data_IF_600338476306
#
_entry.id   IF_600338476306
#
_cell.length_a   1.000
_cell.length_b   1.000
_cell.length_c   1.000
_cell.angle_alpha   90.00
_cell.angle_beta   90.00
_cell.angle_gamma   90.00
#
_symmetry.space_group_name_H-M   'P 1'
#
loop_
_entity.id
_entity.type
_entity.pdbx_description
1 polymer ?
#
# COMPACT_ATOMS: atom_id res chain seq x y z
N UNK A 1 2.96 11.72 12.74
CA UNK A 1 1.77 10.75 11.85
C UNK A 1 1.84 9.63 11.61
N UNK A 2 0.92 8.47 11.72
CA UNK A 2 0.92 7.04 11.20
C UNK A 2 1.02 7.05 9.62
N UNK A 3 1.77 6.24 9.20
CA UNK A 3 1.93 6.02 7.76
C UNK A 3 1.10 4.78 7.30
N UNK A 4 0.46 4.11 6.95
CA UNK A 4 0.39 2.82 6.10
C UNK A 4 1.06 2.46 5.29
N UNK A 5 0.91 1.11 5.07
CA UNK A 5 1.37 0.63 3.60
C UNK A 5 0.53 -0.57 3.68
N UNK A 6 0.43 -1.25 2.57
CA UNK A 6 -0.23 -2.60 2.49
C UNK A 6 0.47 -3.47 1.78
N UNK A 7 0.98 -4.72 2.35
CA UNK A 7 1.76 -5.59 1.51
C UNK A 7 1.14 -7.24 1.44
N UNK A 8 1.62 -8.28 0.43
CA UNK A 8 1.46 -9.32 0.42
C UNK A 8 2.55 -9.92 0.36
N UNK A 9 2.79 -10.64 0.88
CA UNK A 9 3.94 -12.23 0.58
C UNK A 9 4.99 -12.53 -0.69
N UNK A 10 4.07 -12.36 -1.69
CA UNK A 10 4.26 -12.50 -2.95
C UNK A 10 5.20 -11.26 -3.59
N UNK A 11 5.15 -10.55 -3.16
CA UNK A 11 6.61 -9.30 -3.04
C UNK A 11 7.52 -10.14 -3.43
N UNK A 12 7.87 -10.77 -2.76
CA UNK A 12 9.43 -11.55 -2.52
C UNK A 12 9.25 -11.94 -4.21
N UNK A 13 8.59 -12.90 -4.65
CA UNK A 13 8.41 -13.32 -6.13
C UNK A 13 9.32 -12.14 -6.87
N UNK A 14 9.15 -11.03 -7.01
CA UNK A 14 9.55 -9.56 -7.85
C UNK A 14 10.63 -8.98 -7.07
N UNK A 15 11.67 -9.43 -7.51
CA UNK A 15 13.20 -8.81 -7.28
C UNK A 15 13.05 -7.08 -7.30
N UNK A 16 12.25 -6.44 -8.58
CA UNK A 16 11.82 -5.11 -8.76
C UNK A 16 11.23 -4.28 -7.74
N UNK A 17 9.84 -5.23 -7.31
CA UNK A 17 9.43 -4.71 -6.00
C UNK A 17 9.66 -4.75 -4.72
N UNK A 18 9.99 -6.08 -4.93
CA UNK A 18 11.45 -6.09 -3.70
C UNK A 18 12.24 -4.88 -2.92
N UNK A 19 13.02 -4.32 -4.27
CA UNK A 19 13.79 -3.32 -4.24
C UNK A 19 13.39 -1.92 -4.15
N UNK A 20 12.20 -1.99 -4.58
CA UNK A 20 11.61 -0.85 -4.31
C UNK A 20 10.58 -0.75 -2.81
N UNK A 21 10.29 -1.47 -2.17
CA UNK A 21 9.98 -1.31 -0.98
C UNK A 21 11.48 -0.69 -0.29
N UNK A 22 12.40 -1.58 -0.56
CA UNK A 22 13.33 -0.99 0.06
C UNK A 22 13.69 0.49 -0.02
N UNK A 23 13.49 0.74 -1.39
CA UNK A 23 14.27 2.34 -1.48
C UNK A 23 13.08 3.14 -1.01
N UNK A 24 11.79 2.43 -0.90
CA UNK A 24 10.52 3.39 -0.02
C UNK A 24 11.03 3.57 1.87
N UNK A 25 11.32 2.51 2.27
CA UNK A 25 11.83 2.34 3.54
C UNK A 25 12.80 3.19 3.84
N UNK A 26 13.65 3.32 3.23
CA UNK A 26 15.25 4.17 3.27
C UNK A 26 14.55 5.43 3.27
N UNK A 27 14.09 5.52 2.61
CA UNK A 27 13.82 7.28 1.88
C UNK A 27 12.60 7.70 3.37
N UNK A 28 12.14 6.96 3.59
CA UNK A 28 10.85 7.28 4.84
C UNK A 28 12.07 7.55 6.00
N UNK A 29 12.66 6.45 6.07
CA UNK A 29 13.72 6.55 7.44
C UNK A 29 14.71 7.49 7.58
N UNK A 30 14.57 7.93 6.66
CA UNK A 30 16.06 9.35 6.22
C UNK A 30 15.02 10.60 5.97
N UNK A 31 14.33 10.48 5.31
CA UNK A 31 13.90 12.37 5.31
C UNK A 31 12.46 12.72 5.56
N UNK A 32 11.71 11.31 7.38
CA UNK A 32 10.83 11.65 7.39
C UNK A 32 10.82 11.35 8.92
N UNK A 33 9.57 11.41 10.00
CA UNK A 33 9.41 11.64 11.24
C UNK A 33 7.96 10.44 11.08
N UNK A 34 7.67 9.79 10.08
CA UNK A 34 6.50 8.65 10.02
C UNK A 34 6.29 7.73 11.18
N UNK A 35 5.56 7.65 11.67
CA UNK A 35 5.40 5.76 12.30
C UNK A 35 4.72 5.19 10.95
N UNK A 36 6.14 4.13 10.82
CA UNK A 36 5.09 3.24 9.59
C UNK A 36 4.72 1.83 10.61
N UNK A 37 3.63 1.59 9.66
CA UNK A 37 2.67 0.88 9.87
C UNK A 37 2.66 0.00 8.90
N UNK A 38 2.73 -1.52 8.48
CA UNK A 38 2.18 -2.44 7.49
C UNK A 38 0.95 -3.61 8.31
N UNK A 39 -0.28 -3.40 7.10
CA UNK A 39 -1.22 -4.42 7.18
C UNK A 39 -0.25 -5.71 6.13
N UNK A 40 -0.27 -6.43 6.34
CA UNK A 40 0.70 -7.72 6.36
C UNK A 40 0.19 -8.64 6.18
N UNK A 41 -0.02 -8.39 4.55
CA UNK A 41 -0.53 -10.54 3.91
C UNK A 41 0.25 -11.86 4.07
N UNK A 42 1.15 -12.27 4.35
CA UNK A 42 1.84 -12.93 4.89
C UNK A 42 2.44 -13.58 6.45
N UNK A 43 3.61 -14.31 5.93
CA UNK A 43 3.93 -15.26 7.12
C UNK A 43 4.97 -14.14 7.80
N UNK A 44 4.92 -14.55 9.45
CA UNK A 44 6.00 -13.95 10.33
C UNK A 44 7.73 -15.04 9.72
N UNK A 45 8.57 -14.03 9.81
CA UNK A 45 9.94 -14.83 9.57
C UNK A 45 10.18 -15.55 8.12
N UNK A 46 9.19 -14.67 7.00
CA UNK A 46 9.50 -14.66 5.95
C UNK A 46 10.55 -13.02 5.03
N UNK A 47 10.43 -12.68 4.19
CA UNK A 47 11.79 -11.83 3.80
C UNK A 47 11.01 -10.54 4.18
N UNK A 48 9.96 -10.54 3.90
CA UNK A 48 9.31 -9.42 3.32
C UNK A 48 9.13 -9.13 5.24
N UNK A 49 8.26 -9.71 5.91
CA UNK A 49 8.78 -9.48 7.38
C UNK A 49 9.67 -9.36 7.89
N UNK A 50 11.18 -9.70 7.69
CA UNK A 50 12.23 -9.47 8.18
C UNK A 50 12.72 -7.98 7.61
N UNK A 51 12.64 -7.84 6.21
CA UNK A 51 12.85 -6.58 5.83
C UNK A 51 12.18 -5.26 6.49
N UNK A 52 10.64 -5.77 6.99
CA UNK A 52 10.24 -4.59 7.60
C UNK A 52 10.60 -4.54 9.14
N UNK A 53 10.69 -5.43 9.18
CA UNK A 53 11.48 -5.57 10.89
C UNK A 53 12.45 -4.88 11.17
N UNK A 54 13.46 -5.07 10.08
CA UNK A 54 15.11 -4.28 10.23
C UNK A 54 15.01 -2.85 9.94
N UNK A 55 13.80 -2.49 9.07
CA UNK A 55 13.37 -0.79 9.14
C UNK A 55 12.59 -0.71 10.42
N UNK A 56 12.24 -1.44 11.12
CA UNK A 56 11.17 -0.86 12.46
C UNK A 56 9.94 -0.81 12.35
N UNK A 57 9.27 -1.23 11.38
CA UNK A 57 8.38 -0.47 10.61
C UNK A 57 7.10 -2.00 11.76
N UNK A 58 6.29 -0.98 12.34
CA UNK A 58 5.28 -1.87 13.00
C UNK A 58 4.22 -2.57 11.76
N UNK A 59 4.35 -4.15 12.56
CA UNK A 59 4.09 -4.96 11.42
C UNK A 59 2.24 -5.80 11.95
N UNK A 60 1.42 -5.62 11.51
CA UNK A 60 0.11 -5.73 11.78
C UNK A 60 -0.01 -7.15 10.37
N UNK A 61 -0.09 -8.30 11.07
CA UNK A 61 -0.34 -9.61 10.54
C UNK A 61 -1.80 -9.54 10.14
N UNK A 62 -2.48 -9.24 8.89
CA UNK A 62 -3.95 -8.70 9.08
C UNK A 62 -4.31 -9.55 7.10
N UNK A 63 -5.24 -10.79 7.00
CA UNK A 63 -5.60 -11.37 5.62
C UNK A 63 -7.14 -10.54 5.74
N UNK A 64 -6.97 -10.57 4.26
CA UNK A 64 -8.52 -9.88 3.93
C UNK A 64 -9.66 -10.76 4.55
N UNK A 65 -10.79 -10.30 5.19
CA UNK A 65 -11.86 -10.84 5.48
C UNK A 65 -12.49 -11.60 4.24
N UNK A 66 -13.19 -10.64 3.01
CA UNK A 66 -13.83 -11.57 2.18
C UNK A 66 -12.53 -11.82 0.97
N UNK A 67 -11.31 -12.27 0.88
CA UNK A 67 -10.57 -12.87 0.28
C UNK A 67 -10.93 -13.66 -0.91
N UNK A 68 -12.15 -14.84 -0.35
CA UNK A 68 -12.50 -15.59 -0.78
C UNK A 68 -14.25 -14.94 -2.28
N UNK A 69 -14.24 -14.32 -1.91
CA UNK A 69 -15.39 -13.01 -2.57
C UNK A 69 -14.65 -12.54 -3.68
N UNK A 70 -13.72 -11.90 -3.35
CA UNK A 70 -12.93 -11.25 -4.00
C UNK A 70 -12.23 -12.21 -5.51
N UNK A 71 -11.73 -13.19 -4.92
CA UNK A 71 -11.10 -14.46 -5.95
C UNK A 71 -12.19 -15.06 -6.62
N UNK A 72 -13.78 -14.67 -6.35
CA UNK A 72 -14.98 -15.26 -6.97
C UNK A 72 -15.29 -14.04 -8.25
N UNK A 73 -15.41 -13.25 -7.66
CA UNK A 73 -15.08 -11.96 -8.80
C UNK A 73 -14.27 -11.76 -9.71
N UNK A 74 -13.15 -11.67 -9.10
CA UNK A 74 -11.69 -11.76 -10.09
C UNK A 74 -11.46 -12.92 -10.33
N UNK A 75 -12.63 -13.44 -11.50
CA UNK A 75 -12.53 -14.87 -11.91
C UNK A 75 -11.24 -14.93 -12.78
N UNK A 76 -10.30 -16.25 -12.55
CA UNK A 76 -9.08 -16.22 -13.50
C UNK A 76 -8.79 -16.06 -15.51
N UNK A 77 -10.35 -16.23 -15.68
CA UNK A 77 -10.19 -15.37 -16.74
C UNK A 77 -10.71 -14.55 -17.32
N UNK A 78 -11.25 -13.46 -16.32
CA UNK A 78 -11.46 -12.06 -16.36
C UNK A 78 -10.07 -11.58 -15.90
N UNK A 79 -9.29 -11.66 -15.25
CA UNK A 79 -7.93 -11.38 -15.25
C UNK A 79 -6.86 -11.51 -16.26
N UNK A 80 -6.76 -12.82 -16.90
CA UNK A 80 -6.49 -13.08 -17.97
C UNK A 80 -6.49 -12.13 -18.73
N UNK A 81 -8.19 -11.48 -19.08
CA UNK A 81 -8.54 -10.72 -20.40
C UNK A 81 -8.07 -9.31 -20.00
N UNK A 82 -8.91 -8.95 -18.94
CA UNK A 82 -9.13 -7.53 -18.75
C UNK A 82 -7.62 -6.60 -18.23
N UNK A 83 -6.83 -7.68 -17.56
CA UNK A 83 -5.66 -7.12 -17.01
C UNK A 83 -4.31 -7.42 -17.06
N UNK A 84 -4.57 -8.89 -18.12
CA UNK A 84 -3.22 -9.38 -18.64
C UNK A 84 -3.05 -10.50 -17.62
N UNK A 85 -1.81 -11.87 -18.42
CA UNK A 85 -1.84 -12.68 -17.95
C UNK A 85 -0.84 -12.87 -16.65
N UNK A 86 -0.23 -11.57 -16.43
CA UNK A 86 0.87 -11.66 -14.95
C UNK A 86 0.61 -11.26 -13.77
N UNK A 87 -1.24 -10.62 -13.47
CA UNK A 87 -1.11 -9.89 -12.57
C UNK A 87 -1.73 -10.81 -11.51
N UNK A 88 -1.13 -11.29 -10.54
CA UNK A 88 -1.59 -12.48 -9.51
C UNK A 88 -2.70 -11.46 -8.47
N UNK A 89 -3.39 -12.75 -7.92
CA UNK A 89 -4.74 -12.47 -6.95
C UNK A 89 -4.13 -11.63 -5.59
N UNK A 90 -2.97 -12.10 -5.54
CA UNK A 90 -2.02 -11.05 -4.74
C UNK A 90 -2.25 -9.46 -4.87
N UNK A 91 -1.64 -9.28 -5.59
CA UNK A 91 -1.81 -7.25 -6.13
C UNK A 91 -3.31 -7.04 -6.28
N UNK A 92 -4.35 -7.66 -6.50
CA UNK A 92 -5.79 -6.92 -6.12
C UNK A 92 -6.27 -6.99 -4.20
N UNK A 93 -5.53 -8.39 -3.84
CA UNK A 93 -5.32 -8.51 -2.04
C UNK A 93 -5.02 -6.91 -1.66
N UNK A 94 -3.42 -6.99 -2.14
CA UNK A 94 -2.77 -5.88 -1.42
C UNK A 94 -3.60 -4.35 -1.59
N UNK A 95 -4.08 -4.44 -2.58
CA UNK A 95 -4.95 -3.53 -2.96
C UNK A 95 -6.14 -2.72 -2.47
N UNK A 96 -6.72 -3.44 -2.03
CA UNK A 96 -8.14 -3.76 -1.15
C UNK A 96 -7.81 -3.87 0.27
N UNK A 97 -6.55 -4.05 0.40
CA UNK A 97 -6.43 -4.11 2.02
C UNK A 97 -6.08 -2.90 2.72
N UNK A 98 -6.16 -1.40 1.66
CA UNK A 98 -5.99 -0.29 2.40
C UNK A 98 -7.37 0.06 2.67
N UNK A 99 -8.39 -0.73 2.38
CA UNK A 99 -9.84 -0.53 2.99
C UNK A 99 -9.96 -0.82 4.44
N UNK A 100 -9.14 -1.58 4.85
CA UNK A 100 -9.43 -2.42 6.03
C UNK A 100 -8.70 -1.10 7.15
N UNK A 101 -7.86 -0.26 6.71
CA UNK A 101 -7.02 0.72 7.38
C UNK A 101 -8.20 1.43 8.31
N UNK A 102 -9.44 1.99 7.77
CA UNK A 102 -10.15 2.71 8.96
C UNK A 102 -10.97 2.11 10.19
N UNK A 103 -10.76 0.45 9.66
CA UNK A 103 -11.39 -0.83 10.38
C UNK A 103 -10.66 -0.34 11.63
N UNK A 104 -9.17 -1.12 11.39
CA UNK A 104 -8.48 -1.50 12.08
C UNK A 104 -8.00 -0.54 13.14
N UNK A 105 -7.63 1.26 12.40
CA UNK A 105 -7.13 2.59 13.07
C UNK A 105 -8.26 2.91 13.99
N UNK A 106 -7.92 3.04 15.35
CA UNK A 106 -9.03 3.61 16.53
C UNK A 106 -8.83 5.42 17.28
N UNK A 107 -7.58 5.30 16.77
CA UNK A 107 -6.71 6.28 17.99
C UNK A 107 -6.82 7.28 17.10
N UNK A 108 -6.18 7.87 15.17
CA UNK A 108 -6.21 9.03 15.13
C UNK A 108 -7.02 8.99 14.04
N UNK A 109 -7.45 10.63 14.34
CA UNK A 109 -8.81 11.05 13.37
C UNK A 109 -8.37 11.37 11.45
N UNK A 110 -6.93 10.88 11.21
CA UNK A 110 -6.06 11.23 10.19
C UNK A 110 -4.94 10.13 9.90
N UNK A 111 -4.79 9.50 8.92
CA UNK A 111 -3.63 8.40 8.62
C UNK A 111 -3.09 8.92 7.36
N UNK A 112 -1.95 8.68 6.99
CA UNK A 112 -1.55 8.79 5.91
C UNK A 112 -1.29 7.34 5.01
N UNK A 113 -2.60 6.79 4.13
CA UNK A 113 -1.57 5.51 3.08
C UNK A 113 -0.59 6.29 2.01
N UNK A 114 0.49 5.15 1.84
CA UNK A 114 0.62 5.07 0.61
C UNK A 114 1.24 3.82 -0.25
N UNK A 115 1.68 3.80 -0.82
CA UNK A 115 1.70 2.60 -1.88
C UNK A 115 3.15 2.43 -1.62
N UNK A 116 4.10 1.21 -2.35
CA UNK A 116 5.25 1.02 -1.60
C UNK A 116 6.34 0.80 -3.02
N UNK A 117 6.02 1.93 -3.43
CA UNK A 117 7.04 2.17 -4.64
C UNK A 117 7.29 3.78 -4.82
N UNK A 118 7.17 4.46 -3.73
CA UNK A 118 7.47 6.04 -3.16
C UNK A 118 8.63 6.33 -2.92
N UNK A 119 9.49 7.28 -2.94
CA UNK A 119 10.45 7.84 -2.44
C UNK A 119 9.65 9.52 -1.98
N UNK A 120 10.12 8.95 -0.57
CA UNK A 120 9.99 10.54 0.58
C UNK A 120 11.05 11.35 0.65
N UNK A 121 10.83 13.08 -0.02
CA UNK A 121 12.06 13.42 -0.50
C UNK A 121 11.87 14.46 1.18
N UNK A 122 11.31 14.74 1.75
CA UNK A 122 10.86 15.46 3.24
C UNK A 122 10.04 15.06 4.05
N UNK A 123 9.76 15.75 5.14
CA UNK A 123 8.95 15.13 6.20
C UNK A 123 7.81 15.45 5.69
N UNK A 124 6.63 14.98 5.76
CA UNK A 124 5.19 15.17 5.96
C UNK A 124 4.71 15.28 7.08
N UNK A 125 3.65 16.53 6.93
CA UNK A 125 3.20 16.95 8.69
C UNK A 125 2.13 17.37 8.32
N UNK A 126 1.22 16.86 9.40
CA UNK A 126 -0.33 16.78 9.40
C UNK A 126 -0.85 18.50 8.98
N UNK A 127 -0.66 19.12 9.23
CA UNK A 127 -0.81 21.03 9.50
C UNK A 127 -0.18 21.08 7.44
N UNK A 128 0.14 20.32 6.95
CA UNK A 128 0.38 20.35 5.36
C UNK A 128 -0.13 19.87 4.63
N UNK A 129 -1.19 19.31 5.27
CA UNK A 129 -2.13 18.10 4.76
C UNK A 129 -3.70 18.87 4.70
N UNK A 130 -4.36 18.94 3.21
CA UNK A 130 -5.73 19.21 3.77
C UNK A 130 -6.92 17.91 5.26
N UNK A 131 -7.00 18.72 5.41
CA UNK A 131 -8.48 17.93 6.83
C UNK A 131 -9.97 17.82 5.77
N UNK A 132 -9.99 16.56 5.40
CA UNK A 132 -11.05 16.17 4.45
C UNK A 132 -11.78 15.87 5.44
N UNK A 133 -12.90 15.45 5.36
CA UNK A 133 -14.63 15.20 5.86
C UNK A 133 -13.96 13.66 5.88
N UNK A 134 -13.91 12.92 5.10
CA UNK A 134 -13.70 11.55 4.94
C UNK A 134 -12.38 11.02 4.21
N UNK A 135 -11.93 11.37 3.19
CA UNK A 135 -10.89 10.92 2.42
C UNK A 135 -10.55 12.27 1.95
N UNK A 136 -8.65 12.70 1.48
CA UNK A 136 -8.28 13.20 0.22
C UNK A 136 -7.20 11.96 -0.25
N UNK A 137 -6.85 12.12 -1.34
CA UNK A 137 -5.84 11.52 -2.51
C UNK A 137 -5.48 12.58 -2.95
N UNK A 138 -3.98 12.14 -3.28
CA UNK A 138 -3.43 13.06 -4.45
C UNK A 138 -3.62 12.68 -6.20
N UNK A 139 -3.78 13.34 -6.89
CA UNK A 139 -3.90 13.76 -8.27
C UNK A 139 -3.52 13.08 -9.03
N UNK A 140 -3.49 11.93 -10.21
CA UNK A 140 -2.85 11.69 -10.43
C UNK A 140 -2.01 12.58 -11.60
N UNK A 141 -0.43 12.58 -11.89
CA UNK A 141 0.41 13.19 -12.48
C UNK A 141 -0.45 12.95 -14.32
N UNK A 142 -1.17 14.08 -14.80
CA UNK A 142 -1.10 13.82 -15.74
C UNK A 142 -0.15 14.26 -17.09
N UNK A 143 0.91 13.03 -17.51
CA UNK A 143 1.29 13.21 -18.50
C UNK A 143 0.79 13.20 -20.00
N UNK A 144 -0.40 12.95 -20.32
CA UNK A 144 -1.32 13.42 -21.46
C UNK A 144 -2.86 13.99 -21.10
N UNK A 145 -3.05 15.23 -21.53
CA UNK A 145 -4.04 16.11 -21.26
C UNK A 145 -5.63 15.72 -21.88
N UNK A 146 -5.34 14.64 -22.82
CA UNK A 146 -5.98 14.07 -23.35
C UNK A 146 -6.57 12.48 -22.55
N UNK A 147 -6.34 12.25 -21.43
CA UNK A 147 -6.74 11.33 -20.72
C UNK A 147 -7.63 12.07 -19.56
N UNK A 148 -8.78 11.76 -19.13
CA UNK A 148 -9.41 12.20 -17.61
C UNK A 148 -9.01 11.77 -16.74
N UNK A 149 -8.13 12.47 -16.28
CA UNK A 149 -7.79 11.86 -14.46
C UNK A 149 -9.15 11.53 -14.01
N UNK A 150 -9.02 9.86 -13.61
CA UNK A 150 -9.76 9.57 -12.69
C UNK A 150 -8.83 9.32 -11.22
N UNK A 151 -9.69 10.52 -9.96
CA UNK A 151 -8.53 9.92 -9.31
C UNK A 151 -8.02 8.59 -9.17
N UNK A 152 -7.05 8.69 -8.90
CA UNK A 152 -5.92 7.54 -8.61
C UNK A 152 -6.31 7.38 -7.12
N UNK A 153 -6.94 6.47 -6.41
CA UNK A 153 -7.37 6.06 -4.75
C UNK A 153 -6.32 5.50 -4.62
N UNK A 154 -5.03 4.88 -5.10
CA UNK A 154 -3.68 4.94 -4.36
C UNK A 154 -3.18 4.26 -5.94
#
# INVERSE_FOLDING_TARGET
MKCYICLTDSIVNRKDYFNMLKVTLISARKNTSLRLICLYDGKIGDPVYNLLKDFKVEIIIHELPYKKELMEIYSHEWMETELGKDIEYSRIFGTFMRMEIPIIEKEDEYVLYTDMDIIFNDDILLKDLPHPAYLAAAPEFERDTKRMSYFNAG
#
